data_IF_103346195735
#
_entry.id   IF_103346195735
#
_cell.length_a   1.000
_cell.length_b   1.000
_cell.length_c   1.000
_cell.angle_alpha   90.00
_cell.angle_beta   90.00
_cell.angle_gamma   90.00
#
_symmetry.space_group_name_H-M   'P 1'
#
loop_
_entity.id
_entity.type
_entity.pdbx_description
1 polymer ?
#
# COMPACT_ATOMS: atom_id res chain seq x y z
N UNK A 1 -12.41 8.47 4.28
CA UNK A 1 -11.11 8.08 3.47
C UNK A 1 -10.91 6.43 3.42
N UNK A 2 -10.69 6.06 2.15
CA UNK A 2 -10.45 4.65 1.97
C UNK A 2 -8.78 4.35 2.46
N UNK A 3 -9.10 2.85 2.99
CA UNK A 3 -7.69 2.74 4.03
C UNK A 3 -7.33 0.89 3.27
N UNK A 4 -6.01 1.10 2.58
CA UNK A 4 -5.77 -0.06 2.22
C UNK A 4 -5.06 -0.92 3.40
N UNK A 5 -5.01 -2.45 3.75
CA UNK A 5 -4.14 -2.54 4.47
C UNK A 5 -3.32 -3.59 4.01
N UNK A 6 -2.05 -2.79 4.05
CA UNK A 6 -0.53 -3.35 4.08
C UNK A 6 0.18 -4.08 4.77
N UNK A 7 1.15 -5.50 4.58
CA UNK A 7 2.12 -6.08 5.10
C UNK A 7 3.00 -4.83 5.79
N UNK A 8 3.16 -4.89 7.35
CA UNK A 8 4.16 -3.97 7.76
C UNK A 8 5.59 -3.96 7.40
N UNK A 9 5.67 -4.83 6.60
CA UNK A 9 7.26 -5.09 5.97
C UNK A 9 7.49 -4.58 4.95
N UNK A 10 6.39 -4.40 4.23
CA UNK A 10 6.05 -3.73 3.14
C UNK A 10 5.85 -1.83 3.20
N UNK A 11 5.59 -1.56 4.09
CA UNK A 11 5.42 -0.04 4.81
C UNK A 11 6.77 -0.04 4.95
N UNK A 12 7.47 -1.05 5.73
CA UNK A 12 8.52 -0.55 6.23
C UNK A 12 9.73 -0.46 5.40
N UNK A 13 9.79 -0.72 4.30
CA UNK A 13 10.54 -1.20 2.83
C UNK A 13 10.17 -0.02 2.26
N UNK A 14 8.40 0.36 2.08
CA UNK A 14 8.72 2.04 1.63
C UNK A 14 9.13 3.41 2.36
N UNK A 15 8.96 3.53 3.69
CA UNK A 15 9.87 3.90 4.54
C UNK A 15 11.76 3.90 4.15
N UNK A 16 12.02 2.80 4.22
CA UNK A 16 14.04 3.04 3.99
C UNK A 16 13.87 3.79 2.77
N UNK A 17 13.01 3.13 1.75
CA UNK A 17 13.38 3.33 0.47
C UNK A 17 13.56 5.38 0.04
N UNK A 18 12.27 5.85 0.80
CA UNK A 18 12.09 7.50 1.21
C UNK A 18 13.02 8.11 1.93
N UNK A 19 13.62 7.27 2.37
CA UNK A 19 14.81 7.98 3.49
C UNK A 19 16.18 7.67 2.59
N UNK A 20 16.17 6.90 1.33
CA UNK A 20 17.33 6.89 0.43
C UNK A 20 16.85 8.02 -0.61
N UNK A 21 16.08 7.97 -1.00
CA UNK A 21 15.44 9.07 -2.04
C UNK A 21 15.73 10.61 -1.28
N UNK A 22 15.44 10.55 -0.35
CA UNK A 22 15.52 11.63 0.42
C UNK A 22 17.44 12.25 1.07
N UNK A 23 17.81 11.66 1.02
CA UNK A 23 19.37 11.41 0.95
C UNK A 23 19.92 11.46 -0.09
N UNK A 24 19.80 11.42 -1.34
CA UNK A 24 20.09 11.22 -2.52
C UNK A 24 19.63 12.94 -3.05
N UNK A 25 18.64 13.40 -2.82
CA UNK A 25 17.88 14.48 -3.30
C UNK A 25 16.99 14.43 -4.85
N UNK A 26 16.30 12.94 -4.28
CA UNK A 26 15.80 12.29 -5.74
C UNK A 26 14.49 13.27 -5.58
N UNK A 27 14.10 14.02 -4.73
CA UNK A 27 13.13 14.93 -4.36
C UNK A 27 13.52 16.59 -4.25
N UNK A 28 12.40 16.81 -5.29
CA UNK A 28 12.53 18.48 -5.31
C UNK A 28 12.31 19.45 -4.09
N UNK A 29 12.66 20.26 -3.52
CA UNK A 29 12.41 21.40 -2.45
C UNK A 29 10.72 21.32 -2.16
N UNK A 30 9.99 21.38 -3.31
CA UNK A 30 8.52 21.45 -3.21
C UNK A 30 7.95 20.03 -2.95
N UNK A 31 8.24 19.29 -3.11
CA UNK A 31 8.03 17.64 -3.00
C UNK A 31 8.04 17.66 -1.51
N UNK A 32 8.92 18.22 -0.64
CA UNK A 32 9.27 17.46 0.61
C UNK A 32 8.17 17.64 1.49
N UNK A 33 7.14 18.66 1.43
CA UNK A 33 6.52 18.65 2.43
C UNK A 33 5.44 17.67 2.58
N UNK A 34 5.16 17.45 1.29
CA UNK A 34 4.13 15.77 0.86
C UNK A 34 4.97 14.78 1.75
N UNK A 35 6.07 14.71 1.09
CA UNK A 35 6.87 13.74 1.26
C UNK A 35 6.84 13.16 3.08
N UNK A 36 7.76 14.13 3.86
CA UNK A 36 7.20 14.38 4.77
C UNK A 36 6.48 14.20 6.02
N UNK A 37 5.29 14.55 5.57
CA UNK A 37 3.80 14.21 5.64
C UNK A 37 3.11 13.22 5.16
N UNK A 38 3.53 12.21 4.51
CA UNK A 38 3.42 10.65 3.62
C UNK A 38 4.36 9.85 5.23
N UNK A 39 5.70 10.48 4.97
CA UNK A 39 6.38 9.55 6.21
C UNK A 39 6.15 9.50 7.17
N UNK A 40 5.57 10.29 8.18
CA UNK A 40 5.05 10.47 9.36
C UNK A 40 3.97 9.50 9.52
N UNK A 41 2.86 9.52 8.50
CA UNK A 41 1.52 8.78 8.36
C UNK A 41 2.40 7.30 8.02
N UNK A 42 3.01 7.18 7.58
CA UNK A 42 3.74 5.48 7.55
C UNK A 42 4.57 5.25 8.56
N UNK A 43 5.20 5.79 9.30
CA UNK A 43 6.03 5.87 10.36
C UNK A 43 5.22 5.35 12.22
N UNK A 44 3.98 6.10 12.11
CA UNK A 44 2.68 6.21 12.92
C UNK A 44 1.90 4.67 12.18
N UNK A 45 1.25 4.45 11.30
CA UNK A 45 1.06 2.90 10.93
C UNK A 45 2.05 1.89 11.13
N UNK A 46 3.35 1.61 11.61
CA UNK A 46 3.67 0.38 11.76
C UNK A 46 4.56 0.58 13.28
N UNK A 47 3.85 1.40 14.00
CA UNK A 47 4.19 1.26 15.45
C UNK A 47 2.91 0.28 16.16
N UNK A 48 2.57 -0.15 15.36
CA UNK A 48 1.60 -0.80 15.85
C UNK A 48 1.69 -2.52 16.83
N UNK A 49 2.72 -2.60 16.03
CA UNK A 49 3.41 -4.50 16.25
C UNK A 49 2.71 -5.22 15.76
N UNK A 50 1.92 -5.04 14.49
CA UNK A 50 0.62 -5.30 13.83
C UNK A 50 1.38 -6.21 12.47
N UNK A 51 0.79 -7.44 12.40
CA UNK A 51 1.27 -8.32 10.74
C UNK A 51 0.95 -7.08 9.85
N UNK A 52 -0.24 -6.22 9.66
CA UNK A 52 -0.57 -5.18 8.69
C UNK A 52 -1.14 -3.90 8.66
N UNK A 53 -0.45 -3.11 8.45
CA UNK A 53 -0.51 -1.59 8.59
C UNK A 53 -2.10 -1.44 7.55
N UNK A 54 -2.38 -0.34 8.65
CA UNK A 54 -3.31 0.44 7.45
C UNK A 54 -3.19 1.35 6.94
N UNK A 55 -2.98 1.95 5.63
CA UNK A 55 -2.56 3.14 5.21
C UNK A 55 -3.56 3.68 4.60
N UNK A 56 -3.67 5.03 4.30
CA UNK A 56 -4.86 5.82 3.37
C UNK A 56 -4.47 5.36 2.09
N UNK A 57 -5.41 5.56 1.24
CA UNK A 57 -5.33 4.76 -0.25
C UNK A 57 -4.82 5.93 -0.93
N UNK A 58 -4.94 7.21 -0.64
CA UNK A 58 -4.27 8.22 -0.73
C UNK A 58 -2.57 8.52 -0.77
N UNK A 59 -2.19 7.95 0.42
CA UNK A 59 -0.49 7.69 0.67
C UNK A 59 -0.08 6.46 -0.65
N UNK A 60 -1.24 5.30 -0.29
CA UNK A 60 -0.66 4.10 -0.87
C UNK A 60 0.03 4.71 -2.75
N UNK A 61 -1.26 5.31 -3.24
CA UNK A 61 -0.86 6.50 -4.51
C UNK A 61 0.23 7.10 -4.83
N UNK A 62 0.25 8.15 -3.72
CA UNK A 62 1.61 9.04 -3.23
C UNK A 62 2.74 7.79 -3.48
N UNK A 63 2.61 7.04 -2.95
CA UNK A 63 3.78 6.01 -2.79
C UNK A 63 4.06 5.48 -4.46
N UNK A 64 3.27 4.88 -4.94
CA UNK A 64 3.54 4.26 -6.24
C UNK A 64 3.91 5.42 -7.15
N UNK A 65 3.32 6.45 -7.03
CA UNK A 65 3.61 7.60 -7.84
C UNK A 65 5.38 8.46 -7.36
N UNK A 66 5.89 8.36 -6.18
CA UNK A 66 6.75 8.16 -5.86
C UNK A 66 8.16 7.52 -5.89
N UNK A 67 7.86 6.31 -5.67
CA UNK A 67 8.45 5.52 -6.45
C UNK A 67 9.03 5.57 -7.75
N UNK A 68 7.93 5.34 -8.54
CA UNK A 68 8.37 5.47 -10.24
C UNK A 68 8.72 6.93 -10.52
N UNK A 69 8.73 8.06 -9.81
CA UNK A 69 9.53 9.18 -10.46
C UNK A 69 10.81 9.46 -9.91
N UNK A 70 11.21 8.61 -7.98
CA UNK A 70 12.31 8.77 -7.80
C UNK A 70 13.28 7.89 -8.20
N UNK A 71 12.91 6.35 -9.00
CA UNK A 71 13.67 5.39 -9.41
C UNK A 71 14.16 6.20 -11.10
N UNK A 72 13.46 7.07 -11.67
CA UNK A 72 13.83 7.45 -12.77
C UNK A 72 14.65 8.63 -12.57
N UNK A 73 15.19 9.44 -11.16
CA UNK A 73 15.87 10.58 -11.00
C UNK A 73 17.18 10.16 -10.34
N UNK A 74 17.14 8.61 -9.67
CA UNK A 74 17.89 8.51 -8.61
C UNK A 74 18.42 6.73 -9.23
N UNK A 75 18.28 6.23 -10.10
CA UNK A 75 18.73 5.06 -11.14
C UNK A 75 19.42 3.88 -10.23
N UNK A 76 20.55 4.08 -9.85
CA UNK A 76 21.51 3.92 -9.52
C UNK A 76 21.30 2.89 -8.16
N UNK A 77 20.31 3.35 -7.22
CA UNK A 77 19.71 2.55 -6.29
C UNK A 77 18.38 1.54 -6.17
N UNK A 78 17.95 2.06 -7.02
CA UNK A 78 17.16 0.40 -7.52
C UNK A 78 17.85 -0.74 -8.21
N UNK A 79 18.71 -0.56 -8.32
CA UNK A 79 19.13 -1.44 -8.35
C UNK A 79 19.96 -2.20 -7.30
N UNK A 80 20.59 -1.71 -6.22
CA UNK A 80 20.78 -1.97 -4.82
C UNK A 80 19.36 -2.77 -4.10
N UNK A 81 18.72 -2.11 -4.09
CA UNK A 81 17.02 -2.03 -3.01
C UNK A 81 16.23 -3.21 -4.43
N UNK A 82 16.75 -4.60 -4.74
CA UNK A 82 15.99 -5.28 -4.50
C UNK A 82 14.70 -5.36 -3.97
N UNK A 83 13.46 -6.25 -4.38
CA UNK A 83 13.18 -5.60 -5.54
C UNK A 83 11.74 -4.44 -5.77
N UNK A 84 12.32 -3.25 -6.11
CA UNK A 84 11.23 -2.14 -5.81
C UNK A 84 9.69 -2.66 -6.85
N UNK A 85 10.19 -3.50 -7.86
CA UNK A 85 9.35 -4.53 -8.82
C UNK A 85 7.72 -5.05 -7.64
N UNK A 86 8.36 -5.88 -6.36
CA UNK A 86 7.33 -6.51 -5.33
C UNK A 86 6.96 -5.43 -4.73
N UNK A 87 7.86 -4.35 -4.53
CA UNK A 87 6.65 -3.39 -3.41
C UNK A 87 5.95 -2.49 -4.23
N UNK A 88 6.43 -2.73 -5.39
CA UNK A 88 5.16 -1.75 -6.50
C UNK A 88 4.36 -2.59 -6.89
N UNK A 89 4.30 -3.58 -7.37
CA UNK A 89 3.60 -4.81 -7.04
C UNK A 89 2.03 -4.65 -6.05
N UNK A 90 2.84 -5.14 -4.73
CA UNK A 90 2.26 -4.71 -3.26
C UNK A 90 1.12 -3.90 -3.09
N UNK A 91 1.97 -2.49 -3.50
CA UNK A 91 1.25 -1.07 -3.26
C UNK A 91 0.35 -1.42 -4.54
N UNK A 92 0.38 -1.84 -5.64
CA UNK A 92 -1.00 -1.51 -6.66
C UNK A 92 -1.93 -2.37 -6.65
N UNK A 93 -1.71 -3.55 -5.65
CA UNK A 93 -2.71 -4.83 -5.50
C UNK A 93 -3.60 -4.26 -5.00
N UNK A 94 -2.98 -3.50 -3.39
CA UNK A 94 -3.71 -3.51 -2.40
C UNK A 94 -4.53 -2.04 -3.27
N UNK A 95 -4.01 -1.46 -4.07
CA UNK A 95 -4.90 -0.25 -4.20
C UNK A 95 -6.21 -0.54 -4.87
N UNK A 96 -5.75 -1.62 -5.87
CA UNK A 96 -6.96 -2.24 -7.05
C UNK A 96 -8.00 -3.04 -6.35
N UNK A 97 -7.48 -3.68 -5.15
CA UNK A 97 -8.82 -4.46 -4.76
C UNK A 97 -9.68 -3.55 -3.64
N UNK A 98 -9.71 -2.20 -3.10
CA UNK A 98 -10.83 -1.79 -2.57
C UNK A 98 -11.74 -0.57 -4.00
N UNK A 99 -10.63 -1.09 -5.35
CA UNK A 99 -11.51 -0.49 -6.52
C UNK A 99 -12.79 -1.92 -6.55
N UNK A 100 -12.11 -3.00 -6.70
CA UNK A 100 -13.34 -4.48 -6.61
C UNK A 100 -13.83 -4.76 -5.79
N UNK A 101 -13.54 -4.59 -4.80
CA UNK A 101 -14.31 -5.28 -3.42
C UNK A 101 -16.08 -4.34 -3.21
N UNK A 102 -15.69 -3.12 -3.42
CA UNK A 102 -16.90 -2.28 -3.76
C UNK A 102 -17.74 -3.05 -4.23
N UNK A 103 -18.17 -4.14 -5.16
CA UNK A 103 -18.74 -5.00 -5.63
C UNK A 103 -19.17 -6.33 -5.49
N UNK A 104 -19.54 -6.90 -4.24
CA UNK A 104 -19.78 -7.75 -3.37
C UNK A 104 -20.08 -6.76 -1.68
N UNK A 105 -21.15 -6.94 -1.45
CA UNK A 105 -21.93 -8.38 -1.39
C UNK A 105 -23.33 -8.53 -0.94
N UNK A 106 -24.73 -8.62 -1.17
CA UNK A 106 -24.75 -9.90 0.54
C UNK A 106 -25.60 -11.46 -0.41
N UNK A 107 -24.57 -12.20 0.62
CA UNK A 107 -25.68 -13.75 0.77
C UNK A 107 -26.39 -13.58 1.53
N UNK A 108 -27.47 -13.51 1.10
CA UNK A 108 -28.94 -14.45 1.76
C UNK A 108 -29.35 -15.63 1.51
N UNK A 109 -28.32 -16.01 2.49
CA UNK A 109 -28.94 -17.56 2.89
C UNK A 109 -31.04 -17.52 3.08
N UNK A 110 -30.81 -18.66 2.41
CA UNK A 110 -32.18 -19.30 2.44
C UNK A 110 -32.35 -20.77 2.53
N UNK A 111 -31.98 -20.99 3.71
CA UNK A 111 -32.01 -22.24 4.52
C UNK A 111 -32.76 -23.03 5.00
N UNK A 112 -34.10 -23.45 4.89
CA UNK A 112 -35.57 -23.95 5.20
C UNK A 112 -35.57 -25.29 4.65
N UNK A 113 -35.06 -26.22 4.32
CA UNK A 113 -35.94 -27.46 5.29
C UNK A 113 -37.59 -27.49 4.80
N UNK A 114 -38.10 -28.39 4.52
CA UNK A 114 -38.44 -30.02 5.08
C UNK A 114 -38.68 -30.76 4.28
N UNK A 115 -38.67 -31.92 4.93
CA UNK A 115 -38.62 -33.26 4.07
C UNK A 115 -40.50 -33.88 3.51
N UNK A 116 -40.14 -34.80 2.78
CA UNK A 116 -41.84 -35.51 2.41
C UNK A 116 -41.77 -36.02 1.52
N UNK A 117 -41.63 -37.13 1.21
CA UNK A 117 -41.33 -38.77 1.51
C UNK A 117 -41.31 -39.73 0.36
N UNK A 118 -40.36 -40.74 0.72
CA UNK A 118 -40.79 -42.01 -0.56
C UNK A 118 -42.03 -42.67 -1.08
N UNK A 119 -42.51 -42.64 -2.51
CA UNK A 119 -42.77 -44.25 -2.74
C UNK A 119 -42.74 -43.91 -4.34
#
# INVERSE_FOLDING_TARGET
MSTVSLPTTVVTRARELFVSYSKKGAFRIEEYADVSAVFTRLTEAVKSETAHADVSEQDAKYLISAINVCSNRAPTEAINLKPEGELLEALTAAVKSEDEESKEEPLEKKLEKTSITEL
#
